data_IF_024667692955
#
_entry.id   IF_024667692955
#
_cell.length_a   1.000
_cell.length_b   1.000
_cell.length_c   1.000
_cell.angle_alpha   90.00
_cell.angle_beta   90.00
_cell.angle_gamma   90.00
#
_symmetry.space_group_name_H-M   'P 1'
#
loop_
_entity.id
_entity.type
_entity.pdbx_description
1 polymer ?
2 non-polymer ?
3 non-polymer ?
4 water ?
#
# COMPACT_ATOMS: atom_id res chain seq x y z
N UNK A 1 29.10 5.33 10.02
CA UNK A 1 28.13 5.07 11.06
C UNK A 1 26.76 5.63 10.73
N UNK A 2 25.93 5.82 11.74
CA UNK A 2 24.60 6.41 11.52
C UNK A 2 24.68 7.76 10.83
N UNK A 3 25.84 8.45 10.88
CA UNK A 3 25.99 9.64 10.06
C UNK A 3 25.74 9.32 8.59
N UNK A 4 26.12 8.12 8.15
CA UNK A 4 25.83 7.73 6.77
C UNK A 4 24.33 7.67 6.51
N UNK A 5 23.56 7.18 7.49
CA UNK A 5 22.11 7.11 7.35
C UNK A 5 21.48 8.50 7.41
N UNK A 6 21.94 9.32 8.34
CA UNK A 6 21.41 10.68 8.43
C UNK A 6 21.73 11.45 7.16
N UNK A 7 22.88 11.17 6.54
CA UNK A 7 23.24 11.82 5.28
C UNK A 7 22.33 11.39 4.15
N UNK A 8 21.96 10.11 4.12
CA UNK A 8 21.00 9.64 3.11
C UNK A 8 19.66 10.36 3.28
N UNK A 9 19.15 10.46 4.53
CA UNK A 9 17.89 11.16 4.79
C UNK A 9 17.96 12.62 4.37
N UNK A 10 19.09 13.28 4.61
CA UNK A 10 19.27 14.66 4.19
C UNK A 10 19.21 14.79 2.67
N UNK A 11 19.87 13.87 1.95
CA UNK A 11 19.84 13.88 0.50
C UNK A 11 18.42 13.66 -0.05
N UNK A 12 17.65 12.76 0.56
CA UNK A 12 16.28 12.54 0.10
C UNK A 12 15.43 13.79 0.26
N UNK A 13 15.70 14.61 1.28
CA UNK A 13 14.91 15.83 1.45
C UNK A 13 15.12 16.79 0.30
N UNK A 14 16.27 16.72 -0.37
CA UNK A 14 16.55 17.60 -1.49
C UNK A 14 15.58 17.43 -2.65
N UNK A 15 14.90 16.28 -2.74
CA UNK A 15 13.88 16.06 -3.77
C UNK A 15 12.48 16.49 -3.31
N UNK A 16 12.37 17.10 -2.14
CA UNK A 16 11.05 17.30 -1.52
C UNK A 16 10.17 18.23 -2.35
N UNK A 17 10.75 19.32 -2.85
CA UNK A 17 9.93 20.28 -3.58
C UNK A 17 9.53 19.77 -4.95
N UNK A 18 10.34 18.90 -5.56
CA UNK A 18 9.99 18.35 -6.85
C UNK A 18 8.75 17.45 -6.78
N UNK A 19 8.77 16.48 -5.86
CA UNK A 19 7.64 15.57 -5.79
C UNK A 19 6.40 16.21 -5.17
N UNK A 20 6.55 17.33 -4.47
CA UNK A 20 5.38 18.09 -4.04
C UNK A 20 4.75 18.86 -5.21
N UNK A 21 5.56 19.23 -6.21
CA UNK A 21 5.02 19.86 -7.41
C UNK A 21 4.30 18.84 -8.29
N UNK A 22 4.92 17.67 -8.51
CA UNK A 22 4.30 16.64 -9.33
C UNK A 22 2.98 16.18 -8.72
N UNK A 23 2.95 15.98 -7.40
CA UNK A 23 1.70 15.60 -6.73
C UNK A 23 0.63 16.67 -6.91
N UNK A 24 1.04 17.94 -7.04
CA UNK A 24 0.07 18.98 -7.36
C UNK A 24 -0.53 18.80 -8.74
N UNK A 25 0.21 18.17 -9.65
CA UNK A 25 -0.37 17.84 -10.96
C UNK A 25 -1.34 16.68 -10.83
N UNK A 26 -0.99 15.69 -10.01
CA UNK A 26 -1.87 14.55 -9.79
C UNK A 26 -3.18 14.98 -9.17
N UNK A 27 -3.10 15.78 -8.09
CA UNK A 27 -4.31 16.22 -7.40
C UNK A 27 -5.28 16.93 -8.34
N UNK A 28 -4.75 17.62 -9.35
CA UNK A 28 -5.63 18.32 -10.28
C UNK A 28 -6.36 17.38 -11.23
N UNK A 29 -5.66 16.36 -11.72
CA UNK A 29 -6.30 15.42 -12.64
C UNK A 29 -7.26 14.51 -11.91
N UNK A 30 -6.88 14.03 -10.73
CA UNK A 30 -7.73 13.14 -9.95
C UNK A 30 -9.05 13.83 -9.61
N UNK A 31 -8.98 15.07 -9.12
CA UNK A 31 -10.19 15.84 -8.84
C UNK A 31 -11.05 15.97 -10.08
N UNK A 32 -10.41 16.16 -11.24
CA UNK A 32 -11.14 16.24 -12.51
C UNK A 32 -11.88 14.93 -12.78
N UNK A 33 -11.25 13.80 -12.47
CA UNK A 33 -11.93 12.52 -12.69
C UNK A 33 -13.07 12.32 -11.71
N UNK A 34 -12.87 12.70 -10.45
CA UNK A 34 -13.92 12.47 -9.45
C UNK A 34 -15.21 13.18 -9.83
N UNK A 35 -15.13 14.40 -10.38
CA UNK A 35 -16.36 15.09 -10.73
C UNK A 35 -17.08 14.38 -11.87
N UNK A 36 -16.35 13.83 -12.83
CA UNK A 36 -17.01 13.07 -13.90
C UNK A 36 -17.63 11.80 -13.35
N UNK A 37 -16.88 11.07 -12.52
CA UNK A 37 -17.35 9.78 -12.01
C UNK A 37 -18.61 9.93 -11.20
N UNK A 38 -18.72 11.01 -10.40
CA UNK A 38 -19.90 11.19 -9.56
C UNK A 38 -21.17 11.38 -10.38
N UNK A 39 -21.06 11.84 -11.63
CA UNK A 39 -22.22 12.00 -12.48
C UNK A 39 -22.79 10.67 -12.96
N UNK A 40 -22.06 9.56 -12.76
CA UNK A 40 -22.52 8.27 -13.26
C UNK A 40 -23.33 7.54 -12.20
N UNK A 41 -24.30 6.75 -12.66
CA UNK A 41 -25.24 6.06 -11.78
C UNK A 41 -24.52 5.24 -10.70
N UNK A 42 -23.67 4.31 -11.12
CA UNK A 42 -23.06 3.40 -10.16
C UNK A 42 -22.10 4.10 -9.22
N UNK A 43 -21.52 5.22 -9.65
CA UNK A 43 -20.37 5.82 -8.98
C UNK A 43 -20.70 7.10 -8.23
N UNK A 44 -21.99 7.41 -8.01
CA UNK A 44 -22.36 8.67 -7.37
C UNK A 44 -21.72 8.82 -5.99
N UNK A 45 -21.43 7.70 -5.33
CA UNK A 45 -20.80 7.77 -4.03
C UNK A 45 -19.30 7.57 -4.09
N UNK A 46 -18.69 7.86 -5.25
CA UNK A 46 -17.25 7.71 -5.37
C UNK A 46 -16.56 8.86 -4.64
N UNK A 47 -15.42 8.56 -4.03
CA UNK A 47 -14.66 9.56 -3.31
C UNK A 47 -13.19 9.20 -3.26
N UNK A 48 -12.40 10.12 -2.73
CA UNK A 48 -10.97 9.92 -2.58
C UNK A 48 -10.69 9.32 -1.22
N UNK A 49 -10.03 8.17 -1.20
CA UNK A 49 -9.62 7.55 0.05
C UNK A 49 -8.36 8.23 0.57
N UNK A 50 -8.29 8.39 1.89
CA UNK A 50 -7.14 9.00 2.58
C UNK A 50 -6.05 7.93 2.75
N UNK A 51 -5.06 7.92 1.83
CA UNK A 51 -3.99 6.93 1.88
C UNK A 51 -2.58 7.51 1.94
N UNK A 52 -2.40 8.80 1.69
CA UNK A 52 -1.09 9.40 1.71
C UNK A 52 -0.69 9.90 3.08
N UNK A 53 0.61 9.91 3.33
CA UNK A 53 1.18 10.40 4.58
C UNK A 53 1.70 11.84 4.49
N UNK A 54 1.75 12.41 3.29
CA UNK A 54 2.21 13.78 3.05
C UNK A 54 1.19 14.62 2.31
N UNK A 55 0.51 14.04 1.32
CA UNK A 55 -0.63 14.65 0.65
C UNK A 55 -1.82 13.72 0.87
N UNK A 56 -2.97 14.31 1.23
CA UNK A 56 -4.02 13.54 1.89
C UNK A 56 -4.44 12.32 1.07
N UNK A 57 -4.66 12.50 -0.22
CA UNK A 57 -5.22 11.45 -1.06
C UNK A 57 -4.27 10.98 -2.16
N UNK A 58 -3.02 11.43 -2.15
CA UNK A 58 -2.04 11.10 -3.18
C UNK A 58 -0.85 10.45 -2.47
N UNK A 59 -0.71 9.14 -2.65
CA UNK A 59 0.36 8.38 -2.00
C UNK A 59 1.60 8.35 -2.88
N UNK A 60 2.76 8.60 -2.28
CA UNK A 60 4.03 8.45 -2.98
C UNK A 60 4.52 7.02 -2.77
N UNK A 61 4.75 6.31 -3.87
CA UNK A 61 5.20 4.92 -3.84
C UNK A 61 6.68 4.77 -4.14
N UNK A 62 7.18 5.59 -5.05
CA UNK A 62 8.59 5.65 -5.42
C UNK A 62 8.82 6.99 -6.11
N UNK A 63 10.10 7.38 -6.33
CA UNK A 63 10.35 8.61 -7.09
C UNK A 63 9.51 8.75 -8.36
N UNK A 64 8.65 9.77 -8.38
CA UNK A 64 7.85 10.20 -9.54
C UNK A 64 6.75 9.23 -9.92
N UNK A 65 6.37 8.32 -9.03
CA UNK A 65 5.19 7.48 -9.23
C UNK A 65 4.26 7.66 -8.04
N UNK A 66 2.97 7.81 -8.32
CA UNK A 66 1.98 8.07 -7.30
C UNK A 66 0.87 7.03 -7.36
N UNK A 67 0.29 6.76 -6.20
CA UNK A 67 -0.85 5.86 -6.07
C UNK A 67 -2.05 6.66 -5.58
N UNK A 68 -3.21 6.40 -6.16
CA UNK A 68 -4.46 7.01 -5.72
C UNK A 68 -5.53 5.93 -5.69
N UNK A 69 -6.39 5.97 -4.68
CA UNK A 69 -7.46 5.01 -4.52
C UNK A 69 -8.81 5.71 -4.53
N UNK A 70 -9.70 5.25 -5.40
CA UNK A 70 -11.07 5.73 -5.47
C UNK A 70 -11.97 4.77 -4.72
N UNK A 71 -12.63 5.25 -3.68
CA UNK A 71 -13.49 4.43 -2.84
C UNK A 71 -14.95 4.66 -3.23
N UNK A 72 -15.74 3.61 -3.10
CA UNK A 72 -17.16 3.64 -3.44
C UNK A 72 -17.95 2.95 -2.34
N UNK A 73 -18.81 3.71 -1.66
CA UNK A 73 -19.64 3.11 -0.62
C UNK A 73 -20.57 2.08 -1.23
N UNK A 74 -20.53 0.85 -0.70
CA UNK A 74 -21.36 -0.24 -1.22
C UNK A 74 -22.04 -0.95 -0.06
N UNK A 75 -23.31 -0.66 0.22
CA UNK A 75 -23.97 -1.27 1.37
C UNK A 75 -24.33 -2.73 1.12
N UNK A 76 -24.71 -3.40 2.20
CA UNK A 76 -25.22 -4.77 2.16
C UNK A 76 -24.20 -5.75 1.60
N UNK A 77 -22.93 -5.59 1.96
CA UNK A 77 -21.91 -6.48 1.45
C UNK A 77 -22.11 -7.88 2.00
N UNK A 78 -21.78 -8.88 1.16
CA UNK A 78 -21.76 -10.28 1.58
C UNK A 78 -20.53 -10.93 0.96
N UNK A 79 -19.63 -11.42 1.81
CA UNK A 79 -18.35 -11.95 1.36
C UNK A 79 -18.36 -13.47 1.41
N UNK A 80 -17.79 -14.09 0.37
CA UNK A 80 -17.49 -15.51 0.37
C UNK A 80 -16.02 -15.68 0.00
N UNK A 81 -15.25 -16.25 0.92
CA UNK A 81 -13.82 -16.44 0.68
C UNK A 81 -13.59 -17.32 -0.53
N UNK A 82 -12.60 -16.96 -1.34
CA UNK A 82 -12.24 -17.74 -2.51
C UNK A 82 -11.20 -18.78 -2.11
N UNK A 83 -11.60 -20.05 -2.14
CA UNK A 83 -10.73 -21.22 -1.99
C UNK A 83 -9.59 -21.04 -0.98
N UNK A 84 -9.97 -20.78 0.26
CA UNK A 84 -9.06 -20.72 1.40
C UNK A 84 -7.87 -19.77 1.20
N UNK A 85 -7.96 -18.79 0.28
CA UNK A 85 -6.84 -17.86 0.06
C UNK A 85 -6.71 -16.79 1.14
N UNK A 86 -7.72 -16.62 2.00
CA UNK A 86 -7.73 -15.71 3.14
C UNK A 86 -7.84 -14.24 2.76
N UNK A 87 -7.36 -13.85 1.58
CA UNK A 87 -7.40 -12.44 1.19
C UNK A 87 -8.29 -12.16 -0.01
N UNK A 88 -8.71 -13.17 -0.77
CA UNK A 88 -9.51 -12.97 -1.97
C UNK A 88 -10.94 -13.47 -1.73
N UNK A 89 -11.91 -12.76 -2.31
CA UNK A 89 -13.32 -12.98 -2.01
C UNK A 89 -14.19 -12.72 -3.22
N UNK A 90 -15.28 -13.47 -3.31
CA UNK A 90 -16.42 -13.08 -4.14
C UNK A 90 -17.30 -12.13 -3.35
N UNK A 91 -17.89 -11.18 -4.05
CA UNK A 91 -18.76 -10.18 -3.46
C UNK A 91 -20.19 -10.46 -3.90
N UNK A 92 -21.06 -10.76 -2.94
CA UNK A 92 -22.49 -10.86 -3.14
C UNK A 92 -23.17 -9.79 -2.28
N UNK A 93 -24.45 -9.56 -2.55
CA UNK A 93 -25.21 -8.57 -1.79
C UNK A 93 -26.21 -9.25 -0.86
N UNK A 94 -26.38 -8.68 0.33
CA UNK A 94 -27.41 -9.15 1.25
C UNK A 94 -28.76 -9.12 0.55
N UNK A 95 -29.53 -10.19 0.76
CA UNK A 95 -30.68 -10.53 -0.09
C UNK A 95 -31.56 -9.32 -0.35
N UNK A 96 -31.95 -9.18 -1.63
CA UNK A 96 -32.58 -8.03 -2.27
C UNK A 96 -33.61 -7.29 -1.43
N UNK A 97 -33.24 -6.13 -0.85
CA UNK A 97 -34.25 -5.16 -0.42
C UNK A 97 -34.29 -4.02 -1.43
N UNK A 98 -35.06 -4.20 -2.51
CA UNK A 98 -34.95 -3.41 -3.73
C UNK A 98 -33.58 -3.65 -4.36
N UNK A 99 -33.31 -3.01 -5.50
CA UNK A 99 -32.10 -3.29 -6.26
C UNK A 99 -31.04 -2.23 -5.97
N UNK A 100 -29.77 -2.64 -6.08
CA UNK A 100 -28.64 -1.78 -5.78
C UNK A 100 -28.21 -1.00 -7.01
N UNK A 101 -27.49 0.11 -6.83
CA UNK A 101 -26.95 0.84 -7.98
C UNK A 101 -26.05 0.00 -8.86
N UNK A 102 -25.41 -1.03 -8.31
CA UNK A 102 -24.43 -1.83 -9.03
C UNK A 102 -25.05 -3.05 -9.71
N UNK A 103 -26.38 -3.05 -9.87
CA UNK A 103 -27.06 -4.19 -10.48
C UNK A 103 -26.51 -4.52 -11.85
N UNK A 104 -26.07 -3.50 -12.60
CA UNK A 104 -25.52 -3.71 -13.94
C UNK A 104 -24.28 -4.62 -13.95
N UNK A 105 -23.67 -4.88 -12.79
CA UNK A 105 -22.38 -5.57 -12.72
C UNK A 105 -22.46 -6.99 -12.18
N UNK A 106 -23.66 -7.59 -12.14
CA UNK A 106 -23.79 -8.89 -11.52
C UNK A 106 -23.53 -10.01 -12.54
N UNK A 107 -23.15 -11.16 -12.02
CA UNK A 107 -23.11 -12.41 -12.78
C UNK A 107 -23.72 -13.47 -11.87
N UNK A 108 -24.99 -13.79 -12.09
CA UNK A 108 -25.70 -14.54 -11.09
C UNK A 108 -25.81 -13.69 -9.84
N UNK A 109 -25.20 -14.16 -8.74
CA UNK A 109 -25.24 -13.42 -7.49
C UNK A 109 -23.97 -12.61 -7.23
N UNK A 110 -22.92 -12.81 -8.02
CA UNK A 110 -21.59 -12.30 -7.73
C UNK A 110 -21.37 -10.98 -8.45
N UNK A 111 -20.77 -10.01 -7.74
CA UNK A 111 -20.40 -8.73 -8.32
C UNK A 111 -19.15 -8.91 -9.19
N UNK A 112 -19.30 -8.68 -10.50
CA UNK A 112 -18.19 -8.90 -11.42
C UNK A 112 -17.19 -7.75 -11.33
N UNK A 113 -15.96 -8.08 -10.91
CA UNK A 113 -14.89 -7.09 -10.92
C UNK A 113 -14.59 -6.62 -12.33
N UNK A 114 -14.56 -7.54 -13.30
CA UNK A 114 -14.20 -7.12 -14.65
C UNK A 114 -15.29 -6.25 -15.26
N UNK A 115 -16.56 -6.57 -14.98
CA UNK A 115 -17.66 -5.70 -15.40
C UNK A 115 -17.52 -4.33 -14.77
N UNK A 116 -17.35 -4.28 -13.45
CA UNK A 116 -17.23 -3.00 -12.78
C UNK A 116 -15.97 -2.25 -13.22
N UNK A 117 -14.88 -2.98 -13.37
CA UNK A 117 -13.63 -2.37 -13.82
C UNK A 117 -13.77 -1.76 -15.20
N UNK A 118 -14.49 -2.45 -16.10
CA UNK A 118 -14.58 -1.98 -17.47
C UNK A 118 -15.28 -0.63 -17.55
N UNK A 119 -16.30 -0.42 -16.71
CA UNK A 119 -17.00 0.87 -16.75
C UNK A 119 -16.18 1.95 -16.06
N UNK A 120 -15.45 1.59 -15.01
CA UNK A 120 -14.50 2.50 -14.39
C UNK A 120 -13.49 3.02 -15.43
N UNK A 121 -12.84 2.10 -16.17
CA UNK A 121 -11.91 2.50 -17.22
C UNK A 121 -12.58 3.42 -18.24
N UNK A 122 -13.73 3.00 -18.77
CA UNK A 122 -14.36 3.75 -19.86
C UNK A 122 -14.61 5.20 -19.46
N UNK A 123 -15.18 5.41 -18.27
CA UNK A 123 -15.48 6.77 -17.85
C UNK A 123 -14.21 7.59 -17.75
N UNK A 124 -13.13 6.98 -17.24
CA UNK A 124 -11.85 7.69 -17.10
C UNK A 124 -11.22 7.93 -18.47
N UNK A 125 -11.26 6.93 -19.35
CA UNK A 125 -10.66 7.11 -20.67
C UNK A 125 -11.41 8.17 -21.47
N UNK A 126 -12.73 8.24 -21.29
CA UNK A 126 -13.49 9.37 -21.82
C UNK A 126 -12.83 10.69 -21.41
N UNK A 127 -12.56 10.85 -20.12
CA UNK A 127 -11.93 12.07 -19.64
C UNK A 127 -10.43 12.14 -19.93
N UNK A 128 -9.87 11.17 -20.64
CA UNK A 128 -8.52 11.29 -21.19
C UNK A 128 -8.55 11.75 -22.64
N UNK A 129 -9.55 11.30 -23.40
CA UNK A 129 -9.69 11.68 -24.80
C UNK A 129 -10.70 12.79 -25.03
N UNK A 130 -11.71 12.94 -24.15
CA UNK A 130 -12.54 14.14 -24.22
C UNK A 130 -11.72 15.39 -23.96
N UNK A 131 -10.70 15.29 -23.09
CA UNK A 131 -9.77 16.37 -22.86
C UNK A 131 -8.40 15.91 -23.31
N UNK A 132 -8.28 15.56 -24.60
CA UNK A 132 -6.99 15.27 -25.20
C UNK A 132 -6.10 16.51 -25.29
N UNK A 133 -6.63 17.67 -24.94
CA UNK A 133 -5.87 18.91 -24.84
C UNK A 133 -4.92 18.93 -23.65
N UNK A 134 -4.95 17.90 -22.81
CA UNK A 134 -4.00 17.73 -21.72
C UNK A 134 -3.09 16.56 -22.01
N UNK A 135 -1.88 16.58 -21.44
CA UNK A 135 -0.80 15.71 -21.84
C UNK A 135 -0.90 14.29 -21.28
N UNK A 136 -2.07 13.81 -20.89
CA UNK A 136 -2.20 12.53 -20.20
C UNK A 136 -2.39 11.40 -21.20
N UNK A 137 -1.65 10.31 -21.00
CA UNK A 137 -1.81 9.07 -21.75
C UNK A 137 -2.09 7.96 -20.74
N UNK A 138 -2.78 6.92 -21.21
CA UNK A 138 -3.26 5.84 -20.35
C UNK A 138 -2.69 4.50 -20.81
N UNK A 139 -1.93 3.85 -19.93
CA UNK A 139 -1.49 2.47 -20.11
C UNK A 139 -2.39 1.54 -19.31
N UNK A 140 -2.50 0.29 -19.76
CA UNK A 140 -3.21 -0.72 -18.99
C UNK A 140 -2.25 -1.86 -18.67
N UNK A 141 -2.04 -2.08 -17.37
CA UNK A 141 -1.20 -3.17 -16.88
C UNK A 141 -2.04 -4.44 -16.73
N UNK A 142 -1.34 -5.54 -16.41
CA UNK A 142 -1.95 -6.86 -16.29
C UNK A 142 -3.05 -6.91 -15.24
N UNK A 143 -2.67 -6.89 -13.96
CA UNK A 143 -3.64 -7.11 -12.90
C UNK A 143 -4.71 -6.03 -12.86
N UNK A 144 -5.87 -6.40 -12.31
CA UNK A 144 -6.97 -5.46 -12.20
C UNK A 144 -6.70 -4.31 -11.25
N UNK A 145 -5.66 -4.39 -10.44
CA UNK A 145 -5.32 -3.30 -9.53
C UNK A 145 -3.81 -3.13 -9.51
N UNK A 146 -3.28 -1.97 -9.92
CA UNK A 146 -3.99 -0.77 -10.38
C UNK A 146 -4.81 -0.96 -11.66
N UNK A 147 -5.97 -0.30 -11.71
CA UNK A 147 -6.85 -0.46 -12.86
C UNK A 147 -6.40 0.37 -14.05
N UNK A 148 -5.95 1.59 -13.80
CA UNK A 148 -5.57 2.53 -14.84
C UNK A 148 -4.26 3.18 -14.42
N UNK A 149 -3.31 3.26 -15.35
CA UNK A 149 -2.06 3.97 -15.13
C UNK A 149 -2.01 5.15 -16.09
N UNK A 150 -2.22 6.34 -15.55
CA UNK A 150 -2.09 7.56 -16.33
C UNK A 150 -0.65 8.02 -16.36
N UNK A 151 -0.21 8.51 -17.52
CA UNK A 151 1.09 9.15 -17.67
C UNK A 151 0.86 10.63 -17.95
N UNK A 152 1.37 11.48 -17.08
CA UNK A 152 1.12 12.92 -17.12
C UNK A 152 2.34 13.59 -17.73
N UNK A 153 2.21 14.03 -18.99
CA UNK A 153 3.29 14.69 -19.73
C UNK A 153 4.59 13.90 -19.69
N UNK A 154 4.49 12.58 -19.45
CA UNK A 154 5.62 11.67 -19.33
C UNK A 154 6.46 11.98 -18.08
N UNK A 155 7.05 10.93 -17.49
CA UNK A 155 7.89 10.96 -16.29
C UNK A 155 7.04 10.92 -15.01
N UNK A 156 5.79 11.37 -15.09
CA UNK A 156 4.88 11.32 -13.93
C UNK A 156 3.86 10.23 -14.20
N UNK A 157 3.98 9.11 -13.49
CA UNK A 157 3.06 7.99 -13.60
C UNK A 157 2.19 7.93 -12.36
N UNK A 158 0.88 7.71 -12.56
CA UNK A 158 -0.07 7.63 -11.45
C UNK A 158 -0.97 6.42 -11.64
N UNK A 159 -0.96 5.52 -10.66
CA UNK A 159 -1.83 4.35 -10.64
C UNK A 159 -3.13 4.69 -9.90
N UNK A 160 -4.25 4.36 -10.52
CA UNK A 160 -5.58 4.63 -9.96
C UNK A 160 -6.26 3.30 -9.68
N UNK A 161 -6.67 3.11 -8.43
CA UNK A 161 -7.31 1.88 -8.00
C UNK A 161 -8.74 2.17 -7.55
N UNK A 162 -9.67 1.33 -8.00
CA UNK A 162 -11.03 1.34 -7.49
C UNK A 162 -11.11 0.42 -6.28
N UNK A 163 -11.81 0.87 -5.24
CA UNK A 163 -11.90 0.12 -3.99
C UNK A 163 -13.32 0.18 -3.47
N UNK A 164 -13.95 -0.97 -3.32
CA UNK A 164 -15.26 -1.02 -2.67
C UNK A 164 -15.09 -0.79 -1.17
N UNK A 165 -15.99 -0.01 -0.60
CA UNK A 165 -15.99 0.25 0.83
C UNK A 165 -17.08 -0.57 1.50
N UNK A 166 -16.71 -1.32 2.53
CA UNK A 166 -17.71 -2.05 3.32
C UNK A 166 -17.63 -1.57 4.77
N UNK A 167 -18.77 -1.14 5.30
CA UNK A 167 -18.81 -0.75 6.71
C UNK A 167 -19.09 -1.92 7.65
N UNK A 168 -19.09 -3.15 7.14
CA UNK A 168 -19.36 -4.32 7.95
C UNK A 168 -18.13 -4.69 8.79
N UNK A 169 -18.32 -5.62 9.73
CA UNK A 169 -17.18 -6.11 10.49
C UNK A 169 -16.19 -6.77 9.57
N UNK A 170 -14.92 -6.67 9.93
CA UNK A 170 -13.85 -7.19 9.11
C UNK A 170 -13.97 -8.72 9.01
N UNK A 171 -13.52 -9.31 7.90
CA UNK A 171 -13.68 -10.76 7.72
C UNK A 171 -12.87 -11.56 8.73
N UNK A 172 -13.30 -12.82 8.89
CA UNK A 172 -12.72 -13.71 9.89
C UNK A 172 -11.21 -13.87 9.73
N UNK A 173 -10.72 -13.88 8.49
CA UNK A 173 -9.27 -14.01 8.25
C UNK A 173 -8.44 -12.90 8.89
N UNK A 174 -9.05 -11.78 9.31
CA UNK A 174 -8.32 -10.70 9.98
C UNK A 174 -8.38 -10.79 11.49
N UNK A 175 -9.04 -11.81 12.04
CA UNK A 175 -9.34 -11.85 13.46
C UNK A 175 -8.08 -11.80 14.31
N UNK A 176 -7.02 -12.51 13.88
CA UNK A 176 -5.74 -12.55 14.57
C UNK A 176 -4.72 -11.56 14.03
N UNK A 177 -5.12 -10.67 13.12
CA UNK A 177 -4.23 -9.70 12.54
C UNK A 177 -4.17 -8.41 13.35
N UNK A 178 -3.41 -7.43 12.81
CA UNK A 178 -3.29 -6.11 13.42
C UNK A 178 -2.94 -6.25 14.91
N UNK A 179 -1.84 -6.97 15.17
CA UNK A 179 -1.39 -7.29 16.54
C UNK A 179 -0.69 -6.09 17.17
N UNK A 180 -1.47 -5.04 17.40
CA UNK A 180 -0.96 -3.76 17.89
C UNK A 180 -1.23 -3.55 19.38
N UNK A 181 -1.84 -4.52 20.07
CA UNK A 181 -2.32 -4.31 21.43
C UNK A 181 -1.21 -3.88 22.38
N UNK A 182 -0.01 -4.45 22.23
CA UNK A 182 1.07 -4.10 23.17
C UNK A 182 1.82 -2.83 22.79
N UNK A 183 1.53 -2.28 21.62
CA UNK A 183 2.23 -1.12 21.09
C UNK A 183 1.30 0.09 21.11
N UNK A 184 0.26 0.11 20.26
CA UNK A 184 -0.73 1.17 20.15
C UNK A 184 -1.94 1.03 21.07
N UNK A 185 -2.14 -0.13 21.73
CA UNK A 185 -3.17 -0.46 22.72
C UNK A 185 -4.36 -1.24 22.18
N UNK A 186 -5.04 -1.94 23.10
CA UNK A 186 -6.26 -2.66 22.76
C UNK A 186 -7.36 -1.69 22.35
N UNK A 187 -7.45 -0.55 23.05
CA UNK A 187 -8.46 0.46 22.74
C UNK A 187 -8.34 0.93 21.29
N UNK A 188 -7.11 1.14 20.84
CA UNK A 188 -6.88 1.58 19.48
C UNK A 188 -7.23 0.47 18.48
N UNK A 189 -6.79 -0.76 18.76
CA UNK A 189 -7.15 -1.87 17.88
C UNK A 189 -8.67 -1.99 17.73
N UNK A 190 -9.42 -1.84 18.85
CA UNK A 190 -10.87 -1.86 18.79
C UNK A 190 -11.42 -0.76 17.89
N UNK A 191 -10.90 0.46 18.04
CA UNK A 191 -11.38 1.60 17.26
C UNK A 191 -11.09 1.42 15.78
N UNK A 192 -9.88 0.93 15.46
CA UNK A 192 -9.48 0.74 14.07
C UNK A 192 -10.37 -0.27 13.37
N UNK A 193 -10.71 -1.37 14.05
CA UNK A 193 -11.50 -2.43 13.44
C UNK A 193 -12.98 -2.07 13.32
N UNK A 194 -13.39 -0.97 13.93
CA UNK A 194 -14.71 -0.42 13.68
C UNK A 194 -14.78 0.41 12.42
N UNK A 195 -13.64 0.75 11.83
CA UNK A 195 -13.61 1.50 10.59
C UNK A 195 -13.97 0.56 9.44
N UNK A 196 -14.31 1.09 8.27
CA UNK A 196 -14.61 0.22 7.13
C UNK A 196 -13.35 -0.52 6.70
N UNK A 197 -13.56 -1.56 5.91
CA UNK A 197 -12.47 -2.17 5.17
C UNK A 197 -12.77 -2.03 3.67
N UNK A 198 -11.78 -2.34 2.84
CA UNK A 198 -11.87 -2.08 1.41
C UNK A 198 -11.57 -3.34 0.61
N UNK A 199 -12.12 -3.41 -0.60
CA UNK A 199 -11.92 -4.51 -1.52
C UNK A 199 -11.49 -3.94 -2.88
N UNK A 200 -10.35 -4.43 -3.39
CA UNK A 200 -9.88 -3.99 -4.71
C UNK A 200 -9.99 -5.14 -5.73
N UNK A 201 -10.26 -4.86 -7.01
CA UNK A 201 -10.36 -5.92 -8.01
C UNK A 201 -9.00 -6.57 -8.28
N UNK A 202 -8.91 -7.87 -8.03
CA UNK A 202 -7.64 -8.57 -8.16
C UNK A 202 -7.92 -10.05 -8.30
N UNK A 203 -7.14 -10.73 -9.13
CA UNK A 203 -7.33 -12.17 -9.30
C UNK A 203 -6.15 -12.93 -8.73
N UNK A 204 -6.38 -14.20 -8.43
CA UNK A 204 -5.37 -15.04 -7.79
C UNK A 204 -4.71 -15.99 -8.78
N UNK A 210 -3.53 -17.61 -13.10
CA UNK A 210 -4.94 -17.98 -13.02
C UNK A 210 -5.79 -16.74 -12.79
N UNK A 211 -7.11 -16.85 -13.03
CA UNK A 211 -8.00 -15.70 -13.00
C UNK A 211 -9.40 -16.12 -12.57
N UNK A 212 -10.04 -15.31 -11.73
CA UNK A 212 -11.47 -15.41 -11.41
C UNK A 212 -12.02 -14.00 -11.21
N UNK A 213 -13.28 -13.89 -10.82
CA UNK A 213 -13.88 -12.58 -10.49
C UNK A 213 -13.76 -12.24 -9.00
N UNK A 214 -12.55 -12.33 -8.50
CA UNK A 214 -12.32 -12.15 -7.08
C UNK A 214 -11.96 -10.70 -6.78
N UNK A 215 -12.13 -10.34 -5.50
CA UNK A 215 -11.67 -9.07 -4.96
C UNK A 215 -10.73 -9.35 -3.79
N UNK A 216 -9.77 -8.45 -3.56
CA UNK A 216 -8.80 -8.60 -2.50
C UNK A 216 -9.00 -7.54 -1.43
N UNK A 217 -8.81 -7.94 -0.19
CA UNK A 217 -8.92 -6.99 0.92
C UNK A 217 -7.80 -5.96 0.83
N UNK A 218 -8.13 -4.74 1.28
CA UNK A 218 -7.17 -3.65 1.33
C UNK A 218 -7.39 -2.86 2.61
N UNK A 219 -6.29 -2.52 3.28
CA UNK A 219 -6.34 -1.74 4.52
C UNK A 219 -5.43 -0.52 4.44
N UNK A 220 -5.31 0.10 3.26
CA UNK A 220 -4.35 1.19 3.08
C UNK A 220 -4.63 2.36 4.01
N UNK A 221 -5.90 2.56 4.36
CA UNK A 221 -6.24 3.66 5.26
C UNK A 221 -5.76 3.40 6.67
N UNK A 222 -5.82 2.14 7.14
CA UNK A 222 -5.33 1.82 8.49
C UNK A 222 -3.81 1.91 8.52
N UNK A 223 -3.17 1.46 7.44
CA UNK A 223 -1.72 1.59 7.34
C UNK A 223 -1.29 3.05 7.47
N UNK A 224 -1.98 3.96 6.78
CA UNK A 224 -1.62 5.37 6.87
C UNK A 224 -1.82 5.88 8.29
N UNK A 225 -2.89 5.44 8.94
CA UNK A 225 -3.19 5.90 10.29
C UNK A 225 -2.17 5.40 11.30
N UNK A 226 -1.73 4.13 11.20
CA UNK A 226 -0.75 3.65 12.17
C UNK A 226 0.65 4.21 11.88
N UNK A 227 0.93 4.63 10.65
CA UNK A 227 2.24 5.23 10.38
C UNK A 227 2.32 6.65 10.90
N UNK A 228 1.20 7.37 10.80
CA UNK A 228 1.16 8.75 11.21
C UNK A 228 0.94 8.91 12.71
N UNK A 229 0.23 7.98 13.35
CA UNK A 229 -0.05 8.03 14.78
C UNK A 229 0.60 6.79 15.40
N UNK A 230 1.92 6.83 15.51
CA UNK A 230 2.71 5.60 15.51
C UNK A 230 3.36 5.29 16.84
N UNK A 231 3.18 6.14 17.86
CA UNK A 231 3.90 6.00 19.10
C UNK A 231 3.06 5.30 20.15
N UNK A 232 3.74 4.69 21.13
CA UNK A 232 3.02 4.30 22.33
C UNK A 232 2.52 5.54 23.06
N UNK A 233 3.36 6.56 23.18
CA UNK A 233 2.91 7.85 23.66
C UNK A 233 2.03 8.52 22.61
N UNK A 234 0.88 9.04 23.03
CA UNK A 234 0.04 9.84 22.13
C UNK A 234 0.76 11.09 21.61
N UNK A 235 1.75 11.63 22.33
CA UNK A 235 2.51 12.79 21.87
C UNK A 235 3.87 12.45 21.23
N UNK A 236 4.09 11.18 20.80
CA UNK A 236 5.29 10.81 20.04
C UNK A 236 5.43 11.73 18.84
N UNK A 237 6.62 12.31 18.69
CA UNK A 237 6.94 13.23 17.59
C UNK A 237 6.14 14.54 17.61
N UNK A 238 5.44 14.88 18.69
CA UNK A 238 4.77 16.18 18.78
C UNK A 238 5.55 17.21 19.60
N UNK A 239 6.67 16.82 20.18
CA UNK A 239 7.49 17.77 20.92
C UNK A 239 8.95 17.32 20.84
N UNK A 240 9.83 18.21 21.30
CA UNK A 240 11.27 17.96 21.16
C UNK A 240 11.76 16.84 22.07
N UNK A 241 11.03 16.52 23.14
CA UNK A 241 11.42 15.46 24.05
C UNK A 241 11.05 14.07 23.55
N UNK A 242 10.21 13.97 22.51
CA UNK A 242 9.65 12.68 22.09
C UNK A 242 9.84 12.51 20.59
N UNK A 243 11.07 12.52 20.13
CA UNK A 243 11.37 12.38 18.72
C UNK A 243 11.84 10.94 18.47
N UNK A 244 11.02 10.15 17.78
CA UNK A 244 11.47 8.79 17.44
C UNK A 244 11.92 8.73 15.98
N UNK A 245 12.50 7.59 15.61
CA UNK A 245 13.01 7.41 14.26
C UNK A 245 12.22 6.37 13.48
N UNK A 246 10.95 6.13 13.85
CA UNK A 246 10.18 5.08 13.16
C UNK A 246 10.01 5.41 11.68
N UNK A 247 9.54 6.61 11.37
CA UNK A 247 9.31 6.98 9.97
C UNK A 247 10.61 6.96 9.17
N UNK A 248 11.68 7.46 9.77
CA UNK A 248 12.96 7.46 9.07
C UNK A 248 13.44 6.04 8.78
N UNK A 249 13.21 5.10 9.71
CA UNK A 249 13.63 3.73 9.45
C UNK A 249 12.87 3.14 8.28
N UNK A 250 11.55 3.41 8.20
CA UNK A 250 10.81 2.89 7.05
C UNK A 250 11.29 3.55 5.76
N UNK A 251 11.60 4.85 5.80
CA UNK A 251 12.13 5.55 4.64
C UNK A 251 13.41 4.89 4.14
N UNK A 252 14.32 4.59 5.08
CA UNK A 252 15.61 4.00 4.73
C UNK A 252 15.45 2.57 4.20
N UNK A 253 14.53 1.80 4.77
CA UNK A 253 14.30 0.45 4.26
C UNK A 253 13.77 0.50 2.83
N UNK A 254 12.80 1.38 2.57
CA UNK A 254 12.29 1.53 1.19
C UNK A 254 13.39 1.96 0.24
N UNK A 255 14.24 2.90 0.68
CA UNK A 255 15.30 3.39 -0.19
C UNK A 255 16.35 2.32 -0.44
N UNK A 256 16.66 1.52 0.58
CA UNK A 256 17.56 0.38 0.42
C UNK A 256 17.09 -0.53 -0.71
N UNK A 257 15.81 -0.90 -0.68
CA UNK A 257 15.27 -1.81 -1.69
C UNK A 257 15.28 -1.16 -3.07
N UNK A 258 14.90 0.13 -3.15
CA UNK A 258 14.94 0.83 -4.43
C UNK A 258 16.36 0.85 -5.01
N UNK A 259 17.36 1.11 -4.16
CA UNK A 259 18.73 1.22 -4.64
C UNK A 259 19.25 -0.13 -5.11
N UNK A 260 18.92 -1.21 -4.40
CA UNK A 260 19.36 -2.53 -4.84
C UNK A 260 18.72 -2.92 -6.17
N UNK A 261 17.41 -2.70 -6.31
CA UNK A 261 16.73 -3.00 -7.57
C UNK A 261 17.35 -2.23 -8.73
N UNK A 262 17.71 -0.97 -8.49
CA UNK A 262 18.39 -0.17 -9.51
C UNK A 262 19.73 -0.79 -9.90
N UNK A 263 20.50 -1.23 -8.91
CA UNK A 263 21.83 -1.79 -9.19
C UNK A 263 21.75 -3.14 -9.87
N UNK A 264 20.73 -3.93 -9.56
CA UNK A 264 20.48 -5.22 -10.18
C UNK A 264 19.54 -5.13 -11.36
N UNK A 265 19.59 -4.03 -12.10
CA UNK A 265 18.74 -3.83 -13.27
C UNK A 265 19.24 -4.58 -14.50
N UNK A 266 20.52 -4.98 -14.53
CA UNK A 266 21.04 -5.71 -15.68
C UNK A 266 20.30 -7.02 -15.90
N UNK A 267 19.79 -7.63 -14.82
CA UNK A 267 19.05 -8.89 -14.92
C UNK A 267 17.65 -8.85 -14.31
N UNK A 268 17.36 -7.94 -13.39
CA UNK A 268 16.02 -7.69 -12.87
C UNK A 268 15.50 -8.88 -12.05
N UNK A 269 16.38 -9.47 -11.23
CA UNK A 269 15.97 -10.58 -10.37
C UNK A 269 15.14 -10.12 -9.18
N UNK A 270 15.08 -8.82 -8.93
CA UNK A 270 14.39 -8.29 -7.77
C UNK A 270 13.04 -7.67 -8.11
N UNK A 271 12.53 -7.88 -9.33
CA UNK A 271 11.36 -7.13 -9.75
C UNK A 271 10.10 -7.50 -8.96
N UNK A 272 10.05 -8.71 -8.38
CA UNK A 272 8.87 -9.08 -7.60
C UNK A 272 8.83 -8.45 -6.20
N UNK A 273 9.91 -7.86 -5.71
CA UNK A 273 9.87 -7.23 -4.38
C UNK A 273 9.38 -5.79 -4.47
N UNK A 274 8.60 -5.37 -3.49
CA UNK A 274 8.02 -4.02 -3.51
C UNK A 274 8.13 -3.34 -2.16
N UNK A 275 7.89 -2.02 -2.18
CA UNK A 275 7.86 -1.27 -0.93
C UNK A 275 6.83 -1.83 0.04
N UNK A 276 5.75 -2.48 -0.46
CA UNK A 276 4.79 -3.06 0.47
C UNK A 276 5.43 -4.14 1.34
N UNK A 277 6.37 -4.91 0.79
CA UNK A 277 7.02 -5.94 1.59
C UNK A 277 7.81 -5.32 2.73
N UNK A 278 8.56 -4.27 2.42
CA UNK A 278 9.36 -3.61 3.45
C UNK A 278 8.47 -2.94 4.49
N UNK A 279 7.35 -2.34 4.06
CA UNK A 279 6.43 -1.71 5.01
C UNK A 279 5.80 -2.74 5.93
N UNK A 280 5.37 -3.88 5.38
CA UNK A 280 4.84 -4.95 6.19
C UNK A 280 5.87 -5.44 7.20
N UNK A 281 7.13 -5.62 6.76
CA UNK A 281 8.15 -6.06 7.70
C UNK A 281 8.34 -5.03 8.80
N UNK A 282 8.27 -3.75 8.42
CA UNK A 282 8.46 -2.66 9.36
C UNK A 282 7.37 -2.67 10.43
N UNK A 283 6.12 -2.91 10.04
CA UNK A 283 5.04 -2.98 11.02
C UNK A 283 5.26 -4.14 12.01
N UNK A 284 5.72 -5.29 11.52
CA UNK A 284 6.09 -6.36 12.43
C UNK A 284 7.17 -5.92 13.43
N UNK A 285 8.14 -5.11 12.98
CA UNK A 285 9.21 -4.70 13.91
C UNK A 285 8.66 -3.72 14.94
N UNK A 286 7.67 -2.91 14.56
CA UNK A 286 6.98 -2.08 15.56
C UNK A 286 6.28 -2.94 16.62
N UNK A 287 5.62 -4.04 16.20
CA UNK A 287 5.04 -4.95 17.19
C UNK A 287 6.11 -5.56 18.08
N UNK A 288 7.24 -5.97 17.49
CA UNK A 288 8.32 -6.54 18.28
C UNK A 288 8.93 -5.55 19.26
N UNK A 289 8.97 -4.26 18.92
CA UNK A 289 9.61 -3.21 19.72
C UNK A 289 8.59 -2.12 20.00
N UNK A 290 7.68 -2.38 20.93
CA UNK A 290 6.52 -1.48 21.08
C UNK A 290 6.81 -0.18 21.81
N UNK A 291 7.94 -0.05 22.51
CA UNK A 291 8.20 1.12 23.36
C UNK A 291 8.88 2.22 22.55
N UNK A 292 8.47 3.48 22.79
CA UNK A 292 9.09 4.59 22.07
C UNK A 292 10.60 4.68 22.35
N UNK A 293 11.01 4.26 23.55
CA UNK A 293 12.43 4.23 23.90
C UNK A 293 13.23 3.26 23.06
N UNK A 294 12.57 2.34 22.34
CA UNK A 294 13.22 1.44 21.39
C UNK A 294 13.41 2.07 20.01
N UNK A 295 13.01 3.33 19.85
CA UNK A 295 13.06 4.04 18.58
C UNK A 295 13.64 5.43 18.78
N UNK A 296 14.48 5.60 19.78
CA UNK A 296 15.04 6.91 20.05
C UNK A 296 15.80 7.40 18.83
N UNK A 297 15.57 8.66 18.47
CA UNK A 297 16.28 9.34 17.39
C UNK A 297 17.78 9.07 17.40
N UNK A 298 18.40 9.14 18.57
CA UNK A 298 19.84 8.94 18.69
C UNK A 298 20.25 7.53 18.29
N UNK A 299 19.32 6.58 18.27
CA UNK A 299 19.61 5.19 17.99
C UNK A 299 19.24 4.80 16.57
N UNK A 300 19.29 5.75 15.62
CA UNK A 300 18.87 5.46 14.25
C UNK A 300 19.59 4.24 13.66
N UNK A 301 20.90 4.12 13.91
CA UNK A 301 21.65 3.02 13.32
C UNK A 301 21.19 1.67 13.84
N UNK A 302 21.06 1.56 15.16
CA UNK A 302 20.58 0.32 15.78
C UNK A 302 19.16 -0.03 15.34
N UNK A 303 18.29 0.97 15.26
CA UNK A 303 16.91 0.74 14.86
C UNK A 303 16.81 0.27 13.41
N UNK A 304 17.56 0.91 12.51
CA UNK A 304 17.61 0.43 11.13
C UNK A 304 18.16 -1.00 11.06
N UNK A 305 19.19 -1.30 11.84
CA UNK A 305 19.70 -2.68 11.90
C UNK A 305 18.61 -3.66 12.34
N UNK A 306 17.80 -3.29 13.34
CA UNK A 306 16.64 -4.11 13.75
C UNK A 306 15.72 -4.42 12.56
N UNK A 307 15.42 -3.38 11.77
CA UNK A 307 14.51 -3.52 10.64
C UNK A 307 15.10 -4.43 9.58
N UNK A 308 16.38 -4.24 9.25
CA UNK A 308 17.04 -5.05 8.22
C UNK A 308 17.16 -6.49 8.67
N UNK A 309 17.54 -6.71 9.93
CA UNK A 309 17.68 -8.06 10.44
C UNK A 309 16.37 -8.83 10.37
N UNK A 310 15.24 -8.16 10.68
CA UNK A 310 13.96 -8.86 10.59
C UNK A 310 13.59 -9.15 9.14
N UNK A 311 13.82 -8.18 8.24
CA UNK A 311 13.57 -8.42 6.82
C UNK A 311 14.37 -9.61 6.31
N UNK A 312 15.66 -9.67 6.66
CA UNK A 312 16.48 -10.82 6.32
C UNK A 312 15.89 -12.13 6.85
N UNK A 313 15.38 -12.12 8.09
CA UNK A 313 14.79 -13.32 8.63
C UNK A 313 13.58 -13.75 7.82
N UNK A 314 12.77 -12.78 7.40
CA UNK A 314 11.60 -13.10 6.57
C UNK A 314 12.02 -13.70 5.24
N UNK A 315 13.08 -13.16 4.61
CA UNK A 315 13.59 -13.74 3.38
C UNK A 315 14.10 -15.15 3.61
N UNK A 316 14.91 -15.35 4.63
CA UNK A 316 15.56 -16.65 4.82
C UNK A 316 14.53 -17.74 5.16
N UNK A 317 13.49 -17.39 5.93
CA UNK A 317 12.44 -18.32 6.31
C UNK A 317 11.30 -18.38 5.29
N UNK A 318 11.39 -17.57 4.23
CA UNK A 318 10.36 -17.51 3.19
C UNK A 318 8.98 -17.27 3.80
N UNK A 319 8.91 -16.33 4.73
CA UNK A 319 7.66 -16.05 5.41
C UNK A 319 7.59 -14.58 5.76
N UNK A 320 6.60 -13.87 5.21
CA UNK A 320 6.30 -12.48 5.60
C UNK A 320 4.78 -12.37 5.66
N UNK A 321 4.22 -12.42 6.89
CA UNK A 321 2.77 -12.43 7.03
C UNK A 321 2.23 -11.06 6.71
N UNK A 322 1.16 -11.02 5.93
CA UNK A 322 0.37 -9.80 5.82
C UNK A 322 0.01 -9.31 7.22
N UNK A 323 0.18 -8.00 7.46
CA UNK A 323 0.05 -7.51 8.84
C UNK A 323 -1.38 -7.60 9.34
N UNK A 324 -2.35 -7.61 8.43
CA UNK A 324 -3.76 -7.72 8.75
C UNK A 324 -4.31 -9.12 8.61
N UNK A 325 -3.71 -9.96 7.76
CA UNK A 325 -4.20 -11.30 7.43
C UNK A 325 -3.04 -12.26 7.67
N UNK A 326 -2.88 -12.77 8.90
CA UNK A 326 -1.62 -13.47 9.22
C UNK A 326 -1.41 -14.76 8.46
N UNK A 327 -2.45 -15.43 7.97
CA UNK A 327 -2.24 -16.63 7.17
C UNK A 327 -1.97 -16.34 5.70
N UNK A 328 -1.92 -15.08 5.29
CA UNK A 328 -1.55 -14.72 3.92
C UNK A 328 -0.06 -14.40 3.90
N UNK A 329 0.72 -15.30 3.28
CA UNK A 329 2.18 -15.18 3.26
C UNK A 329 2.60 -14.48 1.97
N UNK A 330 3.07 -13.23 2.08
CA UNK A 330 3.57 -12.47 0.93
C UNK A 330 4.81 -13.10 0.30
N UNK A 331 5.55 -13.91 1.06
CA UNK A 331 6.78 -14.53 0.58
C UNK A 331 6.59 -16.01 0.24
N UNK A 332 5.36 -16.48 0.06
CA UNK A 332 5.15 -17.86 -0.35
C UNK A 332 5.72 -18.08 -1.75
N UNK A 333 6.16 -19.32 -2.00
CA UNK A 333 6.77 -19.64 -3.29
C UNK A 333 5.79 -19.45 -4.44
N UNK A 334 4.48 -19.49 -4.16
CA UNK A 334 3.49 -19.15 -5.16
C UNK A 334 3.66 -17.73 -5.67
N UNK A 335 4.09 -16.81 -4.82
CA UNK A 335 4.19 -15.40 -5.17
C UNK A 335 5.60 -14.98 -5.58
N UNK A 336 6.61 -15.46 -4.88
CA UNK A 336 8.01 -15.13 -5.17
C UNK A 336 8.79 -16.43 -5.13
N UNK A 337 9.50 -16.74 -6.22
CA UNK A 337 10.17 -18.02 -6.27
C UNK A 337 11.38 -18.02 -5.32
N UNK A 338 11.76 -19.24 -4.92
CA UNK A 338 12.83 -19.44 -3.95
C UNK A 338 14.12 -18.73 -4.37
N UNK A 339 14.47 -18.82 -5.66
CA UNK A 339 15.72 -18.24 -6.15
C UNK A 339 15.76 -16.73 -5.98
N UNK A 340 14.63 -16.04 -6.17
CA UNK A 340 14.63 -14.59 -5.98
C UNK A 340 14.84 -14.22 -4.53
N UNK A 341 14.21 -14.97 -3.60
CA UNK A 341 14.37 -14.69 -2.19
C UNK A 341 15.80 -14.98 -1.74
N UNK A 342 16.38 -16.08 -2.21
CA UNK A 342 17.79 -16.37 -1.90
C UNK A 342 18.69 -15.27 -2.44
N UNK A 343 18.42 -14.79 -3.65
CA UNK A 343 19.23 -13.74 -4.25
C UNK A 343 19.17 -12.46 -3.43
N UNK A 344 17.97 -12.01 -3.04
CA UNK A 344 17.88 -10.79 -2.25
C UNK A 344 18.52 -10.97 -0.86
N UNK A 345 18.41 -12.18 -0.29
CA UNK A 345 19.05 -12.46 0.99
C UNK A 345 20.54 -12.20 0.94
N UNK A 346 21.22 -12.77 -0.07
CA UNK A 346 22.65 -12.60 -0.23
C UNK A 346 23.05 -11.13 -0.33
N UNK A 347 22.27 -10.32 -1.05
CA UNK A 347 22.63 -8.91 -1.25
C UNK A 347 22.44 -8.12 0.04
N UNK A 348 21.30 -8.30 0.70
CA UNK A 348 21.05 -7.59 1.94
C UNK A 348 22.03 -8.04 3.00
N UNK A 349 22.34 -9.33 3.03
CA UNK A 349 23.30 -9.82 4.03
C UNK A 349 24.67 -9.17 3.83
N UNK A 350 25.12 -9.07 2.58
CA UNK A 350 26.38 -8.37 2.33
C UNK A 350 26.29 -6.90 2.78
N UNK A 351 25.19 -6.22 2.47
CA UNK A 351 25.09 -4.80 2.83
C UNK A 351 25.12 -4.61 4.33
N UNK A 352 24.32 -5.41 5.06
CA UNK A 352 24.32 -5.32 6.52
C UNK A 352 25.69 -5.61 7.10
N UNK A 353 26.41 -6.59 6.54
CA UNK A 353 27.70 -6.98 7.10
C UNK A 353 28.82 -6.00 6.77
N UNK A 354 28.56 -5.00 5.92
CA UNK A 354 29.61 -4.06 5.54
C UNK A 354 29.17 -2.61 5.70
N UNK A 355 28.21 -2.36 6.60
CA UNK A 355 27.78 -0.99 6.94
C UNK A 355 27.11 -0.29 5.75
N UNK A 356 26.39 -1.06 4.95
CA UNK A 356 25.58 -0.58 3.82
C UNK A 356 26.37 0.28 2.82
N UNK A 357 27.34 -0.30 2.11
CA UNK A 357 28.09 0.52 1.13
C UNK A 357 27.23 1.02 -0.02
N UNK A 358 26.04 0.43 -0.23
CA UNK A 358 25.07 0.96 -1.18
C UNK A 358 24.70 2.41 -0.86
N UNK A 359 24.88 2.83 0.40
CA UNK A 359 24.61 4.21 0.80
C UNK A 359 25.83 5.13 0.74
N UNK A 360 26.98 4.65 0.26
CA UNK A 360 28.19 5.45 0.25
C UNK A 360 28.11 6.57 -0.79
N UNK A 361 28.85 7.64 -0.53
CA UNK A 361 29.07 8.70 -1.52
C UNK A 361 30.46 8.59 -2.14
X LIG B 1 -1.17 -8.09 -0.75
X LIG B 1 -3.46 -8.39 0.79
X LIG B 1 -1.97 -2.19 -1.94
X LIG B 1 -1.78 -9.33 -0.64
X LIG B 1 -2.92 -9.49 0.13
X LIG B 1 -2.87 -7.13 0.70
X LIG B 1 0.55 -6.77 -2.02
X LIG B 1 -1.72 -6.99 -0.06
X LIG B 1 0.68 -4.59 -2.53
X LIG B 1 0.09 -3.22 -2.56
X LIG B 1 1.91 -4.98 -2.98
X LIG B 1 -1.03 -3.08 -1.56
X LIG B 1 -4.56 -8.54 1.51
X LIG B 1 -0.11 -5.61 -1.99
X LIG B 1 0.02 -7.96 -1.54
X LIG B 1 -1.18 -3.65 -0.48
X LIG B 1 2.17 -6.65 -2.74
X LIG C 1 24.36 1.44 10.82
X LIG C 1 24.63 2.45 8.27
X LIG C 1 27.67 4.07 14.22
X LIG C 1 23.60 0.92 9.79
X LIG C 1 23.72 1.42 8.52
X LIG C 1 25.42 2.99 9.30
X LIG C 1 24.62 1.31 13.36
X LIG C 1 25.28 2.48 10.59
X LIG C 1 25.33 2.59 15.07
X LIG C 1 25.82 3.85 15.71
X LIG C 1 25.13 1.42 15.73
X LIG C 1 26.63 4.72 14.80
X LIG C 1 24.74 2.92 7.03
X LIG C 1 25.03 2.57 13.69
X LIG C 1 24.21 0.88 12.12
X LIG C 1 26.47 5.90 14.56
X LIG C 1 24.57 0.17 14.70
X LIG D 1 7.38 9.25 16.85
#
# INVERSE_FOLDING_TARGET
GASKLRAVLEKLKLSRDDISTAAGMVKGVVDHLLLRLKCDSAFRGVGLLNTGSYYEHVKISAPNEFDVMFKLEVPRIQLEEYSNTRAYYFVKFKRNPKENPLSQFLEGEILSASKMLSKFRKIIKEEINDIKDTDVIMKRKRGGSPAVTLLISEKISVDITLALESKSSWPASTQEGLRIQNWLSAKVRKQLRLKPFYLVPKHAKEGNGFQEETWRLSFSHIEKEILNNHGKSKTCCENKEEKCCRKDCLKLMKYLLEQLKERFKDKKHLDKFSSYHVKTAFFHVCTQNPQDSQWDRKDLGLCFDNCVTYFLQCLRTEKLENYFIPEFNLFSSNLIDKRSKEFLTKQIEYERNNEFPVFDEF
YO6 C10 C11 O12 C15 C16 C17 C1 C14 C3 C5 C6 C8 F13 N2 N7 O9 S4
YO6 C10 C11 O12 C15 C16 C17 C1 C14 C3 C5 C6 C8 F13 N2 N7 O9 S4
ZN ZN
#
